data_IF_361034290744
#
_entry.id   IF_361034290744
#
_cell.length_a   1.000
_cell.length_b   1.000
_cell.length_c   1.000
_cell.angle_alpha   90.00
_cell.angle_beta   90.00
_cell.angle_gamma   90.00
#
_symmetry.space_group_name_H-M   'P 1'
#
loop_
_entity.id
_entity.type
_entity.pdbx_description
1 polymer ?
#
# COMPACT_ATOMS: atom_id res chain seq x y z
N UNK A 1 16.48 10.44 1.50
CA UNK A 1 16.63 9.39 0.07
C UNK A 1 15.09 9.60 -0.49
N UNK A 2 14.52 9.26 -1.68
CA UNK A 2 13.39 9.44 -2.33
C UNK A 2 12.98 7.84 -2.83
N UNK A 3 12.01 7.61 -1.92
CA UNK A 3 11.24 6.07 -2.47
C UNK A 3 10.26 6.27 -2.74
N UNK A 4 10.35 5.81 -4.34
CA UNK A 4 9.00 6.04 -5.30
C UNK A 4 9.44 4.66 -6.44
N UNK A 5 8.39 4.43 -6.88
CA UNK A 5 8.41 3.56 -8.50
C UNK A 5 8.73 4.15 -9.27
N UNK A 6 10.08 4.06 -9.86
CA UNK A 6 10.47 4.31 -11.31
C UNK A 6 9.90 3.90 -11.98
N UNK A 7 9.33 2.42 -12.51
CA UNK A 7 8.68 2.36 -13.27
C UNK A 7 7.49 2.59 -13.43
N UNK A 8 6.57 3.24 -12.81
CA UNK A 8 5.43 3.41 -12.23
C UNK A 8 5.47 5.01 -13.11
N UNK A 9 6.30 5.70 -12.50
CA UNK A 9 6.78 7.01 -13.12
C UNK A 9 7.44 7.04 -14.23
N UNK A 10 8.01 6.47 -15.04
CA UNK A 10 8.17 6.54 -16.32
C UNK A 10 6.73 6.16 -16.91
N UNK A 11 5.81 5.38 -16.76
CA UNK A 11 4.46 5.16 -17.39
C UNK A 11 3.63 6.05 -17.25
N UNK A 12 3.88 7.36 -16.36
CA UNK A 12 3.30 8.33 -15.83
C UNK A 12 2.10 8.67 -14.95
N UNK A 13 2.60 7.66 -13.93
CA UNK A 13 1.90 7.57 -12.45
C UNK A 13 3.21 7.88 -11.38
N UNK A 14 3.13 9.63 -11.43
CA UNK A 14 3.55 10.14 -10.05
C UNK A 14 3.33 9.89 -8.64
N UNK A 15 4.34 9.26 -8.38
CA UNK A 15 4.75 8.51 -6.72
C UNK A 15 5.74 9.12 -6.48
N UNK A 16 5.09 9.00 -4.47
CA UNK A 16 6.13 9.05 -4.05
C UNK A 16 5.60 8.38 -2.24
N UNK A 17 6.81 8.16 -1.75
CA UNK A 17 6.50 7.48 -0.16
C UNK A 17 6.87 8.78 0.88
N UNK A 18 6.48 9.33 1.79
CA UNK A 18 6.93 10.07 2.77
C UNK A 18 7.10 9.41 3.78
N UNK A 19 8.19 9.41 4.02
CA UNK A 19 8.87 8.94 5.53
C UNK A 19 9.05 9.49 7.04
N UNK A 20 10.24 9.02 7.96
CA UNK A 20 9.88 9.47 8.81
C UNK A 20 10.40 10.84 9.07
N UNK A 21 11.04 11.79 7.95
CA UNK A 21 10.17 13.09 7.74
C UNK A 21 9.27 13.70 7.91
N UNK A 22 8.05 13.03 7.89
CA UNK A 22 6.75 13.27 7.96
C UNK A 22 6.32 12.74 9.06
N UNK A 23 5.28 12.71 9.82
CA UNK A 23 4.16 11.53 10.23
C UNK A 23 2.19 11.90 10.15
N UNK A 24 2.07 10.54 9.14
CA UNK A 24 0.43 10.50 9.00
C UNK A 24 -0.22 10.54 9.69
N UNK A 25 0.42 10.12 10.98
CA UNK A 25 -0.85 9.86 11.90
C UNK A 25 -1.66 10.73 12.63
N UNK A 26 -2.85 11.02 11.92
CA UNK A 26 -3.76 12.10 11.96
C UNK A 26 -4.22 12.09 14.06
N UNK A 27 -4.23 10.47 14.60
CA UNK A 27 -4.41 10.34 15.99
C UNK A 27 -3.31 11.18 17.26
N UNK A 28 -2.27 11.34 16.48
CA UNK A 28 -1.30 12.02 17.23
C UNK A 28 -0.50 13.36 16.64
N UNK A 29 -0.69 13.69 15.93
CA UNK A 29 -0.26 14.70 14.62
C UNK A 29 -1.69 15.92 15.20
N UNK A 30 -2.50 15.50 14.51
CA UNK A 30 -3.81 16.16 14.77
C UNK A 30 -3.84 17.20 13.24
N UNK A 31 -4.17 18.39 13.28
CA UNK A 31 -3.92 19.40 12.12
C UNK A 31 -2.61 19.19 11.20
N UNK A 32 -1.34 19.25 12.27
CA UNK A 32 -0.06 18.68 11.08
C UNK A 32 -0.02 17.98 10.18
N UNK A 33 -0.83 16.75 10.12
CA UNK A 33 -0.60 16.15 8.81
C UNK A 33 -0.93 16.72 7.87
N UNK A 34 -1.89 17.82 7.76
CA UNK A 34 -2.41 18.45 6.90
C UNK A 34 -0.86 19.38 6.01
N UNK A 35 0.12 19.68 6.80
CA UNK A 35 1.30 20.18 6.45
C UNK A 35 2.29 19.16 5.90
N UNK A 36 2.62 18.15 6.27
CA UNK A 36 3.16 16.69 6.26
C UNK A 36 2.76 16.39 4.86
N UNK A 37 0.66 16.77 4.42
CA UNK A 37 0.76 16.36 3.00
C UNK A 37 1.54 17.16 1.93
N UNK A 38 0.80 18.34 2.36
CA UNK A 38 1.41 19.71 1.56
C UNK A 38 2.85 19.78 1.18
N UNK A 39 3.84 19.42 2.05
CA UNK A 39 4.75 19.15 1.68
C UNK A 39 5.19 18.09 1.04
N UNK A 40 4.58 17.14 0.93
CA UNK A 40 5.17 15.71 0.09
C UNK A 40 4.82 15.96 -1.04
N UNK A 41 3.32 16.72 -1.42
CA UNK A 41 3.06 17.10 -2.85
C UNK A 41 3.98 17.82 -3.06
N UNK A 42 4.37 18.87 -2.75
CA UNK A 42 5.07 19.87 -2.90
C UNK A 42 6.64 19.24 -3.62
N UNK A 43 7.32 18.50 -2.69
CA UNK A 43 8.27 17.79 -3.13
C UNK A 43 8.39 16.71 -4.30
N UNK A 44 6.91 16.17 -4.53
CA UNK A 44 6.45 15.67 -5.48
C UNK A 44 6.42 16.68 -6.78
N UNK A 45 6.35 17.69 -6.97
CA UNK A 45 5.83 18.89 -7.62
C UNK A 45 4.34 18.77 -8.50
N UNK A 46 3.45 18.00 -7.21
CA UNK A 46 1.89 17.62 -8.15
C UNK A 46 1.10 18.56 -7.35
N UNK A 47 -0.07 19.03 -7.54
CA UNK A 47 -1.14 19.59 -7.38
C UNK A 47 -2.26 19.36 -7.74
N UNK A 48 -2.91 18.76 -6.88
CA UNK A 48 -4.07 17.75 -7.14
C UNK A 48 -5.42 18.04 -6.44
N UNK A 49 -6.77 18.24 -7.45
CA UNK A 49 -7.33 19.18 -7.18
C UNK A 49 -8.33 18.05 -6.09
N UNK A 50 -7.77 16.76 -5.73
CA UNK A 50 -8.68 16.15 -4.87
C UNK A 50 -7.46 15.19 -4.24
N UNK A 51 -7.71 15.00 -2.58
CA UNK A 51 -6.80 13.59 -2.31
C UNK A 51 -7.58 12.67 -1.68
N UNK A 52 -8.05 11.57 -2.20
CA UNK A 52 -8.50 10.53 -1.41
C UNK A 52 -7.37 9.83 -0.34
N UNK A 53 -8.19 9.28 0.75
CA UNK A 53 -7.47 8.54 1.43
C UNK A 53 -8.42 7.43 2.02
N UNK A 54 -7.70 6.44 2.56
CA UNK A 54 -8.51 5.41 3.08
C UNK A 54 -8.46 5.05 4.96
N UNK A 55 -9.72 5.11 5.71
CA UNK A 55 -9.23 4.83 7.01
C UNK A 55 -9.57 3.34 7.17
N UNK A 56 -8.08 2.80 7.39
CA UNK A 56 -7.38 1.42 6.76
C UNK A 56 -7.85 0.59 8.57
N UNK A 57 -8.47 -0.49 7.97
CA UNK A 57 -9.04 -1.22 9.25
C UNK A 57 -8.59 -2.57 9.57
N UNK A 58 -7.45 -3.09 8.13
CA UNK A 58 -7.05 -4.12 7.40
C UNK A 58 -7.77 -4.94 7.13
N UNK A 59 -8.82 -4.83 6.41
CA UNK A 59 -9.80 -5.21 5.66
C UNK A 59 -9.57 -5.55 4.14
N UNK A 60 -10.38 -6.25 3.41
CA UNK A 60 -9.58 -6.65 1.80
C UNK A 60 -10.83 -5.96 1.26
N UNK A 61 -11.13 -4.63 1.84
CA UNK A 61 -12.36 -4.05 0.56
C UNK A 61 -11.64 -3.09 0.11
N UNK A 62 -12.09 -3.09 -1.54
CA UNK A 62 -11.91 -2.24 -2.42
C UNK A 62 -12.63 -1.66 -2.83
N UNK A 63 -12.58 -0.24 -2.93
CA UNK A 63 -13.52 0.92 -3.72
C UNK A 63 -12.65 2.03 -4.81
N UNK A 64 -13.93 2.48 -5.31
CA UNK A 64 -14.04 3.46 -5.91
C UNK A 64 -14.37 4.96 -4.92
N UNK A 65 -12.98 5.67 -4.77
CA UNK A 65 -13.53 6.48 -3.90
C UNK A 65 -14.76 7.77 -5.39
N UNK A 66 -15.55 8.55 -4.46
CA UNK A 66 -16.23 9.10 -5.09
C UNK A 66 -17.04 10.42 -3.95
N UNK A 67 -17.86 10.87 -4.14
CA UNK A 67 -18.28 12.04 -3.20
C UNK A 67 -19.21 11.66 -2.80
N UNK A 68 -19.48 10.66 -3.17
CA UNK A 68 -21.09 10.15 -2.12
C UNK A 68 -20.79 9.01 -1.31
N UNK A 69 -19.71 7.83 -1.49
CA UNK A 69 -18.93 7.11 -0.60
C UNK A 69 -17.73 7.49 0.59
N UNK A 70 -17.66 8.99 0.40
CA UNK A 70 -16.18 9.65 1.08
C UNK A 70 -17.09 10.42 2.15
N UNK A 71 -15.83 10.88 3.23
CA UNK A 71 -16.64 12.06 3.95
C UNK A 71 -15.43 13.35 4.27
N UNK A 72 -15.33 13.84 4.25
CA UNK A 72 -14.47 15.22 4.31
C UNK A 72 -13.71 14.88 5.21
N UNK A 73 -12.02 15.34 5.19
CA UNK A 73 -10.96 14.89 6.08
C UNK A 73 -9.97 16.10 5.62
N UNK A 74 -9.30 16.11 7.37
CA UNK A 74 -7.95 17.53 6.93
C UNK A 74 -7.40 17.89 6.32
N UNK A 75 -6.92 16.95 4.88
CA UNK A 75 -6.71 16.99 3.67
C UNK A 75 -6.79 16.52 2.53
N UNK A 76 -8.61 16.53 2.86
CA UNK A 76 -9.07 16.18 1.09
C UNK A 76 -10.17 15.11 1.66
N UNK A 77 -10.46 14.26 1.33
CA UNK A 77 -11.38 13.48 1.58
C UNK A 77 -11.31 11.57 2.16
N UNK A 78 -11.79 11.28 2.82
CA UNK A 78 -11.52 9.68 3.74
C UNK A 78 -12.53 8.92 3.30
N UNK A 79 -12.48 7.41 2.17
CA UNK A 79 -13.70 6.18 2.60
C UNK A 79 -12.87 5.87 3.80
N UNK A 80 -14.30 5.19 4.17
CA UNK A 80 -14.39 4.00 5.69
C UNK A 80 -14.08 2.89 5.25
N UNK A 81 -13.48 2.18 6.67
CA UNK A 81 -13.27 0.78 6.19
C UNK A 81 -12.84 0.23 5.05
N UNK A 82 -12.07 0.80 4.39
CA UNK A 82 -11.19 0.64 3.31
C UNK A 82 -9.91 0.35 3.16
N UNK A 83 -9.38 -0.21 2.40
CA UNK A 83 -7.86 -1.05 2.63
C UNK A 83 -6.98 -0.64 1.09
N UNK A 84 -8.24 -0.55 0.34
CA UNK A 84 -7.61 -0.42 -1.35
C UNK A 84 -8.64 0.89 -1.88
N UNK A 85 -8.01 1.11 -2.88
CA UNK A 85 -8.42 2.36 -3.59
C UNK A 85 -8.17 2.33 -4.72
N UNK A 86 -9.36 2.52 -5.88
CA UNK A 86 -8.91 2.55 -7.23
C UNK A 86 -9.77 3.63 -8.01
N UNK A 87 -8.98 4.31 -9.01
CA UNK A 87 -9.61 5.50 -9.69
C UNK A 87 -8.83 5.58 -10.98
N UNK A 88 -9.64 5.99 -12.07
CA UNK A 88 -9.05 6.53 -13.36
C UNK A 88 -9.00 7.75 -13.79
N UNK A 89 -9.53 8.76 -12.62
CA UNK A 89 -9.63 10.18 -12.76
C UNK A 89 -7.53 10.88 -12.52
N UNK A 90 -7.76 11.87 -13.70
CA UNK A 90 -6.38 12.10 -13.92
C UNK A 90 -5.89 13.37 -12.42
N UNK A 91 -5.22 13.65 -12.06
CA UNK A 91 -4.92 15.00 -10.82
C UNK A 91 -5.51 14.62 -10.23
N UNK A 92 -5.78 13.34 -9.78
CA UNK A 92 -6.77 12.67 -8.07
C UNK A 92 -5.40 12.19 -7.09
N UNK A 93 -4.87 12.25 -6.02
CA UNK A 93 -4.41 11.35 -5.38
C UNK A 93 -5.43 10.82 -4.73
N UNK A 94 -4.45 9.63 -4.93
CA UNK A 94 -4.40 8.42 -3.52
C UNK A 94 -3.09 8.51 -2.59
N UNK A 95 -3.55 8.18 -1.64
CA UNK A 95 -3.27 8.40 -0.18
C UNK A 95 -3.25 7.44 0.52
N UNK A 96 -2.35 6.18 0.62
CA UNK A 96 -2.53 5.38 2.27
C UNK A 96 -1.26 5.78 2.58
N UNK A 97 -1.37 4.75 4.25
CA UNK A 97 -0.60 5.05 5.49
C UNK A 97 0.19 3.75 5.83
N UNK A 98 1.52 3.38 6.14
CA UNK A 98 1.62 2.55 6.87
C UNK A 98 2.85 2.67 8.06
N UNK A 99 2.84 1.23 8.96
CA UNK A 99 4.14 1.27 9.08
C UNK A 99 4.20 -0.30 9.43
N UNK A 100 4.66 -0.89 9.05
CA UNK A 100 5.26 -1.85 8.45
C UNK A 100 4.31 -2.69 7.71
N UNK A 101 3.16 -2.59 7.59
CA UNK A 101 1.92 -3.07 6.63
C UNK A 101 2.84 -2.85 4.87
N UNK A 102 2.79 -3.34 3.83
CA UNK A 102 2.67 -3.77 2.94
C UNK A 102 1.85 -2.13 2.06
N UNK A 103 2.31 -1.26 1.52
CA UNK A 103 2.19 -0.43 -0.20
C UNK A 103 1.99 -0.72 -1.00
N UNK A 104 1.18 -1.33 -1.43
CA UNK A 104 1.19 -1.39 -3.07
C UNK A 104 0.57 -0.59 -3.93
N UNK A 105 1.05 -0.07 -5.23
CA UNK A 105 0.15 0.38 -6.01
C UNK A 105 0.04 -0.19 -7.35
N UNK A 106 -0.57 0.28 -7.72
CA UNK A 106 -1.13 -1.12 -9.16
C UNK A 106 -1.55 0.33 -10.34
N UNK A 107 -1.04 0.42 -11.53
CA UNK A 107 -1.27 1.14 -12.70
C UNK A 107 -1.29 0.72 -14.10
N UNK A 108 -2.43 0.65 -14.66
CA UNK A 108 -2.69 0.27 -16.25
C UNK A 108 -2.13 1.66 -17.21
N UNK A 109 -1.48 1.64 -17.54
CA UNK A 109 -1.32 3.19 -18.28
C UNK A 109 -1.54 3.04 -19.89
N UNK A 110 -2.53 2.04 -20.06
CA UNK A 110 -3.26 2.05 -21.14
C UNK A 110 -4.77 2.94 -20.97
N UNK A 111 -5.33 2.06 -19.56
CA UNK A 111 -6.94 2.27 -19.12
C UNK A 111 -6.70 3.35 -18.65
N UNK A 112 -5.21 4.31 -18.28
CA UNK A 112 -4.94 5.49 -17.20
C UNK A 112 -5.77 5.12 -15.92
N UNK A 113 -5.57 4.00 -15.28
CA UNK A 113 -6.17 3.46 -14.11
C UNK A 113 -5.45 3.68 -12.91
N UNK A 114 -5.14 3.56 -11.83
CA UNK A 114 -4.36 3.47 -10.68
C UNK A 114 -4.91 3.26 -9.34
N UNK A 115 -4.06 2.34 -8.83
CA UNK A 115 -5.09 1.67 -7.35
C UNK A 115 -3.76 2.20 -6.33
N UNK A 116 -4.12 1.95 -4.87
CA UNK A 116 -3.30 2.22 -4.05
C UNK A 116 -3.81 1.46 -2.57
N UNK A 117 -3.10 0.44 -2.32
CA UNK A 117 -3.47 -1.02 -1.52
C UNK A 117 -2.88 -0.69 -0.17
N UNK A 118 -2.94 -0.80 1.10
CA UNK A 118 -2.62 -1.08 2.23
C UNK A 118 -3.11 -2.76 2.56
N UNK A 119 -1.72 -3.16 2.26
CA UNK A 119 -2.09 -4.95 2.37
C UNK A 119 -1.23 -5.35 3.62
N UNK A 120 -1.74 -4.94 5.15
CA UNK A 120 -1.56 -5.80 6.38
C UNK A 120 -1.80 -7.60 6.10
N UNK A 121 -0.97 -8.18 6.97
CA UNK A 121 -1.12 -9.59 6.47
C UNK A 121 -2.76 -10.12 7.07
N UNK A 122 -3.53 -9.23 7.10
CA UNK A 122 -5.26 -9.62 7.52
C UNK A 122 -5.50 -9.78 5.90
N UNK A 123 -5.41 -8.78 5.38
CA UNK A 123 -5.75 -7.95 3.89
C UNK A 123 -5.14 -9.00 3.14
N UNK A 124 -3.35 -9.72 2.99
CA UNK A 124 -2.71 -10.42 2.29
C UNK A 124 -3.26 -12.01 2.51
N UNK A 125 -3.81 -12.10 3.15
CA UNK A 125 -4.31 -13.41 3.54
C UNK A 125 -5.44 -13.61 3.05
N UNK A 126 -6.33 -12.54 2.77
CA UNK A 126 -7.53 -12.22 1.83
C UNK A 126 -7.48 -12.02 0.72
N UNK A 127 -5.97 -11.65 0.27
CA UNK A 127 -5.95 -12.08 -1.31
C UNK A 127 -6.54 -10.01 -1.68
N UNK A 128 -6.10 -9.19 -0.66
CA UNK A 128 -6.86 -7.33 -1.24
C UNK A 128 -5.95 -7.03 -2.43
N UNK A 129 -4.56 -7.92 -2.64
CA UNK A 129 -4.03 -7.54 -4.27
C UNK A 129 -4.75 -7.73 -4.86
N UNK A 130 -5.22 -9.23 -5.22
CA UNK A 130 -5.93 -9.86 -6.18
C UNK A 130 -7.55 -9.17 -6.85
N UNK A 131 -8.12 -9.02 -5.52
CA UNK A 131 -9.68 -8.24 -5.35
C UNK A 131 -9.24 -6.69 -6.05
N UNK A 132 -8.06 -6.33 -5.94
CA UNK A 132 -7.73 -4.66 -6.73
C UNK A 132 -7.60 -5.38 -8.10
N UNK A 133 -7.15 -5.89 -8.53
CA UNK A 133 -6.71 -6.61 -9.70
C UNK A 133 -8.39 -6.98 -10.40
N UNK A 134 -9.16 -7.64 -9.95
CA UNK A 134 -10.52 -7.78 -10.23
C UNK A 134 -11.29 -6.65 -10.60
N UNK A 135 -11.04 -5.24 -9.14
CA UNK A 135 -11.90 -4.53 -9.19
C UNK A 135 -11.27 -3.66 -10.90
N UNK A 136 -10.42 -3.42 -11.06
CA UNK A 136 -9.89 -2.53 -11.92
C UNK A 136 -9.94 -3.54 -13.23
N UNK A 137 -10.11 -4.17 -13.51
CA UNK A 137 -10.64 -5.10 -14.41
C UNK A 137 -11.95 -4.91 -14.67
N UNK A 138 -13.20 -5.38 -13.80
CA UNK A 138 -14.25 -5.07 -13.63
C UNK A 138 -15.53 -3.86 -13.88
N UNK A 139 -14.40 -3.03 -13.15
CA UNK A 139 -15.30 -1.66 -13.91
C UNK A 139 -14.34 -0.99 -15.00
N UNK A 140 -13.36 -0.62 -14.66
CA UNK A 140 -12.18 0.03 -16.09
C UNK A 140 -11.88 -0.93 -17.21
N UNK A 141 -12.20 -2.03 -17.41
CA UNK A 141 -12.18 -2.62 -18.43
C UNK A 141 -10.30 -2.89 -18.74
N UNK A 142 -9.46 -2.61 -17.23
CA UNK A 142 -8.00 -3.15 -17.43
C UNK A 142 -7.97 -4.53 -18.08
N UNK A 143 -6.70 -4.89 -18.59
CA UNK A 143 -5.72 -6.36 -18.76
C UNK A 143 -5.04 -6.44 -17.53
N UNK A 144 -4.88 -7.78 -16.94
CA UNK A 144 -3.93 -8.00 -16.11
C UNK A 144 -2.69 -7.80 -17.01
N UNK A 145 -2.42 -8.30 -17.95
CA UNK A 145 -0.86 -7.87 -19.06
C UNK A 145 -0.56 -7.06 -18.49
N UNK A 146 -1.45 -5.63 -18.28
CA UNK A 146 -1.01 -4.64 -18.80
C UNK A 146 -1.03 -3.37 -17.49
N UNK A 147 -1.32 -4.49 -16.76
CA UNK A 147 -1.56 -3.38 -15.07
C UNK A 147 -0.44 -3.55 -14.88
N UNK A 148 0.92 -2.99 -14.57
CA UNK A 148 2.33 -2.70 -13.54
C UNK A 148 1.85 -2.43 -11.96
N UNK A 149 3.03 -3.01 -11.35
CA UNK A 149 2.96 -2.97 -9.64
C UNK A 149 3.98 -2.54 -9.40
N UNK A 150 3.93 -1.68 -8.18
CA UNK A 150 5.25 -1.48 -7.12
C UNK A 150 4.85 -2.18 -5.58
N UNK A 151 5.46 -2.80 -5.05
CA UNK A 151 5.66 -3.13 -3.80
C UNK A 151 6.40 -2.70 -3.18
N UNK A 152 5.86 -1.43 -2.23
CA UNK A 152 6.55 -0.84 -1.76
C UNK A 152 7.29 -1.41 -0.35
N UNK A 153 8.15 -0.69 0.58
CA UNK A 153 8.83 -1.06 1.86
C UNK A 153 7.97 -1.75 2.72
N UNK A 154 8.27 -2.60 3.37
CA UNK A 154 7.34 -3.41 4.36
C UNK A 154 8.57 -4.06 5.65
N UNK A 155 8.24 -3.96 6.51
CA UNK A 155 8.73 -5.20 7.58
C UNK A 155 9.21 -6.38 6.91
N UNK A 156 11.13 -6.27 7.27
CA UNK A 156 11.28 -7.23 6.80
C UNK A 156 11.14 -8.81 7.09
N UNK A 157 11.35 -9.84 6.57
CA UNK A 157 11.02 -11.18 7.03
C UNK A 157 11.48 -11.68 8.81
N UNK A 158 12.88 -10.97 8.93
CA UNK A 158 13.82 -11.39 10.17
C UNK A 158 13.35 -10.51 11.30
N UNK A 159 12.63 -9.71 11.36
CA UNK A 159 11.80 -8.61 11.95
C UNK A 159 10.53 -9.20 12.39
N UNK A 160 9.58 -9.83 11.60
CA UNK A 160 8.48 -9.96 11.79
C UNK A 160 8.08 -11.48 12.10
N UNK A 161 8.29 -11.58 13.18
CA UNK A 161 7.52 -12.78 14.38
C UNK A 161 6.02 -12.77 14.09
N UNK A 162 5.50 -13.66 14.09
CA UNK A 162 4.15 -14.18 14.41
C UNK A 162 3.59 -15.16 15.10
N UNK A 163 2.18 -15.20 15.56
CA UNK A 163 1.89 -16.43 15.97
C UNK A 163 1.02 -17.64 15.13
N UNK A 164 1.06 -18.52 15.71
CA UNK A 164 0.36 -19.90 14.99
C UNK A 164 -0.92 -19.19 13.70
N UNK A 165 -1.48 -18.40 14.67
CA UNK A 165 -2.82 -18.00 14.23
C UNK A 165 -3.27 -17.19 13.39
N UNK A 166 -1.50 -16.62 13.04
CA UNK A 166 -1.29 -15.56 11.31
C UNK A 166 -0.94 -16.73 10.50
N UNK A 167 0.11 -17.82 11.09
CA UNK A 167 -0.04 -19.10 10.26
C UNK A 167 -1.09 -19.90 9.17
N UNK A 168 -2.05 -19.91 10.45
CA UNK A 168 -3.26 -20.38 10.19
C UNK A 168 -4.22 -20.01 8.66
N UNK A 169 -4.33 -18.27 8.96
CA UNK A 169 -5.00 -17.90 8.33
C UNK A 169 -4.60 -17.43 6.99
N UNK A 170 -3.22 -18.50 6.57
CA UNK A 170 -2.60 -17.94 4.71
C UNK A 170 -2.71 -19.67 4.37
N UNK A 171 -3.75 -20.66 5.16
CA UNK A 171 -4.26 -22.02 4.79
C UNK A 171 -4.35 -22.08 2.92
N UNK A 172 -4.93 -21.21 2.21
CA UNK A 172 -5.22 -21.12 1.30
C UNK A 172 -4.28 -20.93 0.31
N UNK A 173 -3.15 -20.20 0.69
CA UNK A 173 -1.79 -20.42 0.02
C UNK A 173 -1.04 -21.79 -0.13
N UNK A 174 -1.27 -21.99 -1.28
CA UNK A 174 -0.41 -23.70 -1.85
C UNK A 174 1.14 -23.34 -1.82
N UNK A 175 1.65 -22.63 -1.27
CA UNK A 175 3.01 -21.94 -1.18
C UNK A 175 3.28 -21.38 0.40
N UNK A 176 2.09 -21.63 0.95
CA UNK A 176 2.56 -21.45 2.27
C UNK A 176 4.10 -21.45 3.31
N UNK A 177 4.44 -22.54 3.12
CA UNK A 177 5.58 -22.90 4.06
C UNK A 177 6.89 -21.94 2.81
N UNK A 178 6.65 -21.65 2.00
CA UNK A 178 7.77 -20.66 1.57
C UNK A 178 8.01 -19.47 1.91
N UNK A 179 6.78 -18.94 2.23
CA UNK A 179 5.90 -17.41 2.29
C UNK A 179 6.60 -17.55 4.32
N UNK A 180 6.42 -18.76 5.08
CA UNK A 180 6.67 -18.60 6.83
C UNK A 180 7.77 -19.91 7.24
N UNK A 181 8.93 -19.24 7.65
CA UNK A 181 10.24 -19.74 8.45
C UNK A 181 9.55 -20.25 9.51
N UNK A 182 9.27 -21.46 10.36
CA UNK A 182 8.82 -22.02 11.88
C UNK A 182 10.44 -21.59 12.77
N UNK A 183 9.70 -21.25 13.80
CA UNK A 183 10.90 -20.58 14.96
C UNK A 183 10.96 -22.00 16.11
N UNK A 184 11.89 -22.56 16.82
CA UNK A 184 11.80 -23.02 18.12
C UNK A 184 11.14 -23.13 18.70
N UNK A 185 10.77 -21.49 18.87
CA UNK A 185 9.33 -20.84 20.43
C UNK A 185 8.11 -21.14 19.47
N UNK A 186 7.97 -22.07 18.92
CA UNK A 186 6.94 -22.34 17.85
C UNK A 186 5.75 -21.40 17.13
N UNK A 187 6.81 -20.38 16.91
CA UNK A 187 6.05 -18.83 16.34
C UNK A 187 6.46 -19.27 14.61
N UNK A 188 6.42 -17.91 13.69
CA UNK A 188 6.93 -17.71 12.82
C UNK A 188 7.34 -16.96 12.42
N UNK A 189 8.14 -16.39 11.14
CA UNK A 189 8.63 -15.84 10.88
C UNK A 189 7.82 -15.09 9.50
N UNK A 190 7.27 -14.02 8.65
CA UNK A 190 6.41 -14.15 7.99
C UNK A 190 7.07 -13.04 6.62
N UNK A 191 7.35 -13.70 5.68
CA UNK A 191 7.47 -12.62 4.31
C UNK A 191 6.16 -12.35 3.67
N UNK A 192 6.12 -11.02 3.83
CA UNK A 192 4.85 -10.08 3.55
C UNK A 192 5.18 -9.89 2.35
N UNK A 193 6.30 -9.53 1.61
CA UNK A 193 7.03 -9.10 0.55
C UNK A 193 6.55 -9.99 -0.48
N UNK A 194 7.50 -11.05 -0.40
CA UNK A 194 6.74 -12.68 -0.68
C UNK A 194 5.54 -12.61 -0.79
N UNK A 195 4.52 -12.47 0.11
CA UNK A 195 3.19 -12.67 -0.16
C UNK A 195 2.37 -11.74 -1.03
N UNK A 196 2.75 -10.60 -0.85
CA UNK A 196 1.93 -10.18 -1.94
C UNK A 196 3.04 -10.20 -3.34
N UNK A 197 4.01 -10.56 -3.15
CA UNK A 197 4.52 -10.71 -4.58
C UNK A 197 3.45 -11.91 -5.19
N UNK A 198 3.38 -13.08 -4.27
CA UNK A 198 2.35 -14.41 -4.71
C UNK A 198 1.15 -14.02 -5.51
N UNK A 199 0.40 -13.38 -4.24
CA UNK A 199 -0.81 -12.77 -4.75
C UNK A 199 -1.30 -12.15 -5.81
N UNK A 200 0.16 -11.08 -6.32
CA UNK A 200 -0.40 -10.87 -7.70
C UNK A 200 0.32 -11.03 -8.77
N UNK A 201 1.12 -12.35 -8.82
CA UNK A 201 1.54 -13.28 -9.93
C UNK A 201 0.27 -14.18 -10.00
N UNK A 202 -0.46 -14.85 -8.99
CA UNK A 202 -1.60 -15.57 -9.37
C UNK A 202 -3.06 -14.60 -10.28
N UNK A 203 -3.20 -13.40 -9.36
CA UNK A 203 -3.75 -12.33 -9.65
C UNK A 203 -3.56 -12.30 -11.28
N UNK A 204 -2.34 -13.04 -12.34
CA UNK A 204 -2.41 -12.78 -13.59
C UNK A 204 -1.52 -11.51 -13.99
N UNK A 205 -0.36 -10.61 -12.82
CA UNK A 205 0.09 -9.16 -13.45
C UNK A 205 1.26 -10.38 -13.53
N UNK A 206 1.82 -9.78 -15.06
CA UNK A 206 3.64 -10.53 -15.03
C UNK A 206 4.48 -10.28 -14.31
N UNK A 207 5.46 -10.76 -14.00
CA UNK A 207 6.43 -10.99 -13.16
C UNK A 207 7.31 -9.70 -13.57
N UNK A 208 7.91 -9.64 -14.88
CA UNK A 208 8.42 -8.07 -15.41
C UNK A 208 8.09 -7.25 -15.05
N UNK A 209 6.17 -6.64 -15.25
CA UNK A 209 5.65 -5.79 -14.63
C UNK A 209 5.31 -5.27 -13.09
N UNK A 210 6.06 -6.39 -12.51
CA UNK A 210 6.52 -6.03 -10.61
C UNK A 210 7.36 -5.40 -10.80
N UNK A 211 8.00 -4.31 -9.99
CA UNK A 211 8.46 -3.41 -8.95
C UNK A 211 8.88 -3.46 -7.41
N UNK A 212 9.94 -4.75 -6.82
CA UNK A 212 9.76 -4.56 -5.48
C UNK A 212 10.59 -3.68 -4.86
N UNK A 213 10.28 -2.91 -3.61
CA UNK A 213 11.44 -2.06 -3.03
C UNK A 213 11.93 -2.86 -2.21
N UNK A 214 13.60 -3.22 -2.27
CA UNK A 214 14.67 -3.92 -0.87
C UNK A 214 13.97 -3.42 0.30
N UNK A 215 14.14 -1.92 0.45
CA UNK A 215 13.94 -1.12 1.95
C UNK A 215 13.10 -2.49 3.19
N UNK A 216 13.68 -2.39 4.27
CA UNK A 216 12.56 -2.43 5.78
C UNK A 216 12.67 -1.27 6.34
N UNK A 217 11.05 -1.54 6.78
CA UNK A 217 10.41 -0.69 7.97
C UNK A 217 11.20 -0.61 8.96
N UNK A 218 11.50 -2.36 9.37
CA UNK A 218 11.99 -2.33 10.56
C UNK A 218 13.83 -1.83 11.23
N UNK A 219 13.64 -0.56 11.82
CA UNK A 219 14.73 0.24 12.20
C UNK A 219 15.49 0.92 11.43
N UNK A 220 14.65 1.56 10.47
CA UNK A 220 14.91 2.42 9.41
C UNK A 220 14.87 3.59 9.57
N UNK A 221 16.11 4.56 10.04
CA UNK A 221 15.91 6.22 9.86
C UNK A 221 15.32 6.62 9.31
N UNK A 222 14.78 6.17 8.45
CA UNK A 222 14.49 7.15 7.03
C UNK A 222 12.69 6.63 7.04
N UNK A 223 12.10 5.45 7.63
CA UNK A 223 10.84 5.38 8.11
C UNK A 223 10.36 4.78 9.31
N UNK A 224 9.09 4.72 9.39
CA UNK A 224 8.36 4.54 10.74
C UNK A 224 7.68 2.90 10.99
N UNK A 225 7.79 2.49 11.88
CA UNK A 225 8.09 0.81 11.63
C UNK A 225 7.25 1.08 13.24
N UNK A 226 6.04 0.56 13.19
CA UNK A 226 5.00 -0.08 14.38
C UNK A 226 6.10 -0.97 15.41
N UNK A 227 6.32 -1.83 14.73
CA UNK A 227 7.37 -2.89 15.17
C UNK A 227 8.17 -2.48 16.30
N UNK A 228 8.99 -1.68 15.12
CA UNK A 228 10.30 -1.03 16.54
C UNK A 228 10.05 0.13 17.02
N UNK A 229 9.40 0.90 16.79
CA UNK A 229 8.88 2.11 17.62
C UNK A 229 7.67 2.12 18.83
N UNK A 230 7.14 1.04 18.24
CA UNK A 230 6.02 1.04 19.45
C UNK A 230 5.05 1.44 20.03
N UNK A 231 4.26 2.06 21.06
CA UNK A 231 2.76 2.31 20.88
C UNK A 231 3.27 3.70 20.56
N UNK A 232 3.86 4.24 19.81
CA UNK A 232 4.17 5.87 19.84
C UNK A 232 4.57 6.35 18.31
N UNK A 233 4.70 5.10 17.70
CA UNK A 233 4.77 5.25 16.60
C UNK A 233 4.38 5.96 15.16
N UNK A 234 5.13 6.56 14.50
CA UNK A 234 4.55 7.69 13.46
C UNK A 234 3.86 6.82 12.11
N UNK A 235 3.58 7.22 11.41
CA UNK A 235 2.86 6.70 9.82
C UNK A 235 3.92 7.29 8.89
N UNK A 236 4.23 6.42 7.87
CA UNK A 236 4.71 6.86 6.23
C UNK A 236 3.31 6.63 6.06
N UNK A 237 3.71 7.42 4.62
CA UNK A 237 2.80 7.45 3.94
C UNK A 237 2.86 7.59 1.97
N UNK A 238 2.55 6.62 1.46
CA UNK A 238 2.57 6.63 0.05
C UNK A 238 1.30 7.35 -0.84
N UNK A 239 1.76 8.57 -1.90
CA UNK A 239 0.79 9.53 -2.76
C UNK A 239 1.03 8.52 -4.43
N UNK A 240 0.00 8.47 -4.40
CA UNK A 240 0.00 8.19 -6.28
C UNK A 240 -0.96 9.12 -6.76
N UNK A 241 -0.28 9.20 -8.28
CA UNK A 241 -1.62 10.58 -9.18
C UNK A 241 -1.47 10.51 -10.45
N UNK A 242 -2.21 10.32 -11.30
CA UNK A 242 -2.66 10.25 -12.95
C UNK A 242 -2.21 10.81 -13.27
N UNK A 243 -1.08 11.76 -14.20
CA UNK A 243 -0.46 12.70 -14.78
C UNK A 243 -1.18 12.77 -16.20
#
# INVERSE_FOLDING_TARGET
MKIYSKKLSDLGLANLLGGSKYNFRYKTQNKKVIKDVEDLLFEMKEEPYMIYSAFQDHTDHVEVPEMENTVKFAYGRIILNTDAMVTNEKNVALLIKMADCTPILLFDPVKKVQAAIHSGWRGTCKEIGAKTVEKMESTFGCERENICAYIGPTIAVEDYEVGEEVYEAFEKFSNRDSIFEKKPNGKYLLDMKKANLDVLLRAGIREENIELEQESTFGNPNLHSARYEGANYGLNAIISIIK
#
